data_IF_471399711391
#
_entry.id   IF_471399711391
#
_cell.length_a   1.000
_cell.length_b   1.000
_cell.length_c   1.000
_cell.angle_alpha   90.00
_cell.angle_beta   90.00
_cell.angle_gamma   90.00
#
_symmetry.space_group_name_H-M   'P 1'
#
loop_
_entity.id
_entity.type
_entity.pdbx_description
1 polymer ?
#
# COMPACT_ATOMS: atom_id res chain seq x y z
N UNK A 1 -1.45 -0.74 -1.99
CA UNK A 1 -2.49 -1.53 -2.57
C UNK A 1 -2.23 -3.24 -2.32
N UNK A 2 -0.94 -3.54 -3.05
CA UNK A 2 -0.84 -5.11 -2.97
C UNK A 2 -1.48 -6.14 -2.24
N UNK A 3 -1.39 -5.31 -0.83
CA UNK A 3 -1.97 -6.23 0.30
C UNK A 3 -3.45 -6.25 0.15
N UNK A 4 -3.75 -5.48 -0.06
CA UNK A 4 -5.47 -5.62 -0.12
C UNK A 4 -6.17 -5.75 -1.21
N UNK A 5 -5.22 -5.99 -2.33
CA UNK A 5 -5.58 -6.81 -3.81
C UNK A 5 -6.37 -8.27 -3.62
N UNK A 6 -6.12 -8.78 -2.90
CA UNK A 6 -6.74 -10.52 -2.41
C UNK A 6 -7.87 -10.35 -2.08
N UNK A 7 -8.82 -9.08 -1.60
CA UNK A 7 -10.17 -9.14 -1.12
C UNK A 7 -10.51 -8.16 -1.67
N UNK A 8 -10.00 -7.34 -2.74
CA UNK A 8 -10.23 -5.85 -3.59
C UNK A 8 -10.45 -5.84 -5.09
N UNK A 9 -10.55 -7.35 -5.81
CA UNK A 9 -9.75 -7.39 -7.32
C UNK A 9 -10.77 -6.29 -8.40
N UNK A 10 -11.98 -6.84 -7.96
CA UNK A 10 -13.27 -5.80 -8.74
C UNK A 10 -13.03 -4.59 -8.39
N UNK A 11 -12.49 -3.75 -7.47
CA UNK A 11 -12.45 -2.41 -7.38
C UNK A 11 -11.09 -1.82 -7.74
N UNK A 12 -10.17 -2.87 -7.26
CA UNK A 12 -8.51 -2.41 -8.12
C UNK A 12 -8.90 -2.53 -9.97
N UNK A 13 -9.39 -3.56 -10.84
CA UNK A 13 -9.66 -3.25 -11.93
C UNK A 13 -11.07 -1.75 -12.52
N UNK A 14 -11.32 -1.28 -11.44
CA UNK A 14 -12.75 -0.31 -11.96
C UNK A 14 -11.46 0.73 -11.18
N UNK A 15 -10.59 1.24 -10.49
CA UNK A 15 -9.66 2.01 -10.51
C UNK A 15 -8.75 2.00 -11.69
N UNK A 16 -8.67 1.15 -12.16
CA UNK A 16 -6.84 1.07 -13.25
C UNK A 16 -7.59 1.25 -14.14
N UNK A 17 -9.33 1.08 -14.65
CA UNK A 17 -9.69 1.74 -15.69
C UNK A 17 -9.64 3.03 -15.65
N UNK A 18 -10.08 3.58 -14.73
CA UNK A 18 -10.64 5.34 -14.50
C UNK A 18 -8.84 5.78 -14.35
N UNK A 19 -8.00 5.34 -14.00
CA UNK A 19 -6.40 6.09 -14.11
C UNK A 19 -6.21 5.85 -15.46
N UNK A 20 -6.72 4.78 -16.41
CA UNK A 20 -5.51 4.62 -17.88
C UNK A 20 -6.60 4.82 -18.66
N UNK A 21 -7.99 5.12 -18.59
CA UNK A 21 -9.21 4.37 -19.80
C UNK A 21 -8.92 3.64 -20.57
N UNK A 22 -8.49 2.58 -20.00
CA UNK A 22 -8.26 1.12 -20.58
C UNK A 22 -8.94 -0.07 -19.85
N UNK A 23 -9.08 -1.17 -20.64
CA UNK A 23 -9.54 -1.86 -19.88
C UNK A 23 -8.03 -2.72 -18.41
N UNK A 24 -8.56 -2.98 -17.45
CA UNK A 24 -7.57 -3.36 -16.38
C UNK A 24 -7.91 -4.45 -15.34
N UNK A 25 -6.91 -4.88 -15.28
CA UNK A 25 -6.90 -5.84 -13.85
C UNK A 25 -6.89 -5.34 -12.26
N UNK A 26 -6.42 -5.73 -11.34
CA UNK A 26 -6.17 -5.35 -10.08
C UNK A 26 -4.55 -5.31 -10.28
N UNK A 27 -3.80 -6.02 -10.79
CA UNK A 27 -2.70 -5.55 -11.35
C UNK A 27 -2.05 -4.46 -12.08
N UNK A 28 -2.93 -4.05 -13.29
CA UNK A 28 -2.41 -3.01 -13.76
C UNK A 28 -2.77 -1.61 -13.11
N UNK A 29 -4.07 -1.67 -12.26
CA UNK A 29 -3.97 -0.56 -11.04
C UNK A 29 -3.09 -0.21 -10.14
N UNK A 30 -2.24 -1.40 -9.85
CA UNK A 30 -1.19 -1.24 -8.64
C UNK A 30 -0.02 -0.83 -9.31
N UNK A 31 0.13 -1.21 -11.00
CA UNK A 31 1.13 -0.06 -11.60
C UNK A 31 1.29 1.33 -12.09
N UNK A 32 -0.28 1.05 -12.55
CA UNK A 32 -1.01 2.99 -12.50
C UNK A 32 -1.01 3.71 -11.55
N UNK A 33 -0.57 3.54 -10.76
CA UNK A 33 -0.18 4.37 -9.46
C UNK A 33 1.10 4.15 -9.24
N UNK A 34 1.37 3.22 -9.29
CA UNK A 34 3.15 3.27 -9.20
C UNK A 34 4.03 4.03 -10.55
N UNK A 35 3.61 3.90 -11.23
CA UNK A 35 4.01 4.45 -12.84
C UNK A 35 3.58 6.10 -12.35
N UNK A 36 2.54 6.51 -11.93
CA UNK A 36 2.34 7.82 -11.34
C UNK A 36 3.10 9.03 -10.62
N UNK A 37 3.46 7.80 -9.37
CA UNK A 37 4.28 8.17 -7.95
C UNK A 37 5.65 8.60 -8.95
N UNK A 38 5.82 7.84 -9.56
CA UNK A 38 7.20 7.86 -10.29
C UNK A 38 7.19 9.07 -11.42
N UNK A 39 5.99 9.37 -12.32
CA UNK A 39 5.95 10.30 -12.74
C UNK A 39 6.37 11.84 -12.35
N UNK A 40 5.54 11.85 -11.13
CA UNK A 40 5.70 13.37 -10.11
C UNK A 40 6.71 13.27 -9.51
N UNK A 41 8.15 12.22 -9.44
CA UNK A 41 8.89 12.70 -8.46
C UNK A 41 8.51 12.10 -6.94
N UNK A 42 7.67 11.32 -6.85
CA UNK A 42 7.57 11.16 -5.23
C UNK A 42 7.85 9.49 -4.98
N UNK A 43 9.12 8.75 -5.58
CA UNK A 43 9.60 7.74 -5.74
C UNK A 43 10.04 7.27 -4.07
N UNK A 44 10.48 8.31 -3.15
CA UNK A 44 11.00 8.18 -2.16
C UNK A 44 10.79 6.93 -1.26
N UNK A 45 11.34 5.96 -0.67
CA UNK A 45 11.38 5.08 0.26
C UNK A 45 11.35 5.91 1.85
N UNK A 46 10.59 5.11 2.43
CA UNK A 46 10.92 5.21 3.80
C UNK A 46 11.90 4.92 4.50
N UNK A 47 13.25 4.76 4.01
CA UNK A 47 14.58 4.95 4.40
C UNK A 47 15.33 6.29 4.07
N UNK A 48 14.52 6.66 2.71
CA UNK A 48 14.75 8.60 2.33
C UNK A 48 14.41 9.28 3.15
N UNK A 49 13.83 9.09 4.11
CA UNK A 49 12.73 9.88 4.92
C UNK A 49 13.33 9.34 6.66
N UNK A 50 14.32 8.77 7.11
CA UNK A 50 15.14 7.93 8.02
C UNK A 50 14.16 7.32 8.96
N UNK A 51 13.00 6.36 8.44
CA UNK A 51 12.90 5.15 9.15
C UNK A 51 14.07 4.22 9.28
N UNK A 52 13.90 3.20 9.69
CA UNK A 52 14.87 2.11 10.51
C UNK A 52 14.07 0.72 10.75
N UNK A 53 14.76 -0.32 10.78
CA UNK A 53 13.98 -1.30 11.03
C UNK A 53 13.57 -1.87 12.52
N UNK A 54 14.45 -1.09 13.04
CA UNK A 54 14.08 -1.03 15.05
C UNK A 54 12.57 0.14 14.94
N UNK A 55 12.19 1.02 13.97
CA UNK A 55 11.03 1.89 14.31
C UNK A 55 9.60 0.76 14.23
N UNK A 56 9.70 -0.32 12.84
CA UNK A 56 8.71 -0.75 12.58
C UNK A 56 7.79 -1.93 13.37
N UNK A 57 8.38 -2.26 14.70
CA UNK A 57 7.46 -3.21 15.77
C UNK A 57 6.81 -2.15 16.42
N UNK A 58 7.05 -1.01 16.60
CA UNK A 58 6.66 0.17 17.46
C UNK A 58 5.43 1.33 16.36
N UNK A 59 5.79 1.20 15.25
CA UNK A 59 4.77 1.97 14.38
C UNK A 59 3.73 0.86 14.03
N UNK A 60 4.13 -0.41 14.14
CA UNK A 60 2.67 -1.51 13.33
C UNK A 60 1.63 -1.45 15.07
N UNK A 61 2.89 -1.64 16.19
CA UNK A 61 1.50 -1.41 16.99
C UNK A 61 0.60 -0.28 16.77
N UNK A 62 1.09 1.42 16.75
CA UNK A 62 0.28 2.29 16.52
C UNK A 62 -0.27 2.14 15.72
N UNK A 63 0.16 1.37 14.32
CA UNK A 63 -1.14 0.92 13.41
C UNK A 63 -2.34 0.25 14.01
N UNK A 64 -1.61 -0.62 14.47
CA UNK A 64 -3.48 -1.67 15.06
C UNK A 64 -4.13 -1.15 15.63
N UNK A 65 -3.76 0.24 16.62
CA UNK A 65 -4.71 0.96 17.48
C UNK A 65 -4.96 2.14 16.63
N UNK A 66 -4.76 2.57 15.51
CA UNK A 66 -5.11 3.54 14.68
C UNK A 66 -6.98 3.42 14.30
N UNK A 67 -7.74 4.19 14.70
CA UNK A 67 -9.01 3.72 14.03
C UNK A 67 -9.53 3.64 12.50
N UNK A 68 -8.59 4.25 11.97
CA UNK A 68 -8.38 4.09 10.25
C UNK A 68 -8.09 2.54 9.71
N UNK A 69 -7.41 1.65 10.64
CA UNK A 69 -7.26 0.57 9.94
C UNK A 69 -8.60 -0.49 10.30
N UNK A 70 -9.58 -0.35 11.23
CA UNK A 70 -10.91 -0.87 11.27
C UNK A 70 -11.39 -0.82 9.96
N UNK A 71 -11.66 0.27 9.12
CA UNK A 71 -12.40 -0.01 7.78
C UNK A 71 -11.01 -0.45 6.91
N UNK A 72 -10.38 -1.06 6.95
CA UNK A 72 -9.39 -2.02 6.06
C UNK A 72 -9.89 -2.92 4.86
N UNK A 73 -10.01 -3.21 4.40
CA UNK A 73 -11.40 -4.44 3.40
C UNK A 73 -10.07 -5.74 3.81
N UNK A 74 -9.05 -5.54 4.92
CA UNK A 74 -8.02 -6.72 4.94
C UNK A 74 -7.64 -6.63 6.19
N UNK A 75 -8.29 -7.71 7.28
CA UNK A 75 -7.63 -7.39 8.83
C UNK A 75 -6.13 -7.73 8.88
N UNK A 76 -5.26 -6.62 9.02
CA UNK A 76 -3.99 -6.90 9.31
C UNK A 76 -3.46 -7.08 10.60
N UNK A 77 -2.51 -8.16 10.64
CA UNK A 77 -1.80 -8.67 12.09
C UNK A 77 -0.74 -7.94 12.08
N UNK A 78 -0.08 -7.76 13.14
CA UNK A 78 0.68 -6.55 13.59
C UNK A 78 2.69 -7.06 12.67
N UNK A 79 2.63 -8.40 12.20
CA UNK A 79 3.68 -8.76 10.97
C UNK A 79 3.13 -8.67 9.89
N UNK A 80 2.33 -8.91 9.55
CA UNK A 80 2.26 -8.15 8.18
C UNK A 80 2.19 -6.70 7.70
N UNK A 81 1.83 -5.81 9.07
CA UNK A 81 2.22 -4.36 8.76
C UNK A 81 3.59 -4.33 9.31
N UNK A 82 4.42 -4.92 10.22
CA UNK A 82 6.03 -5.03 9.85
C UNK A 82 6.56 -5.46 8.40
N UNK A 83 6.00 -6.71 8.00
CA UNK A 83 6.52 -6.59 6.52
C UNK A 83 6.17 -5.20 5.60
N UNK A 84 5.03 -4.92 5.64
CA UNK A 84 4.44 -4.21 4.99
C UNK A 84 5.72 -2.56 4.91
N UNK A 85 5.85 -2.59 6.21
CA UNK A 85 7.00 -1.18 5.95
C UNK A 85 8.40 -2.04 5.68
N UNK A 86 8.92 -2.76 5.90
CA UNK A 86 9.94 -3.25 5.43
C UNK A 86 9.81 -3.42 3.93
N UNK A 87 9.03 -3.52 3.11
CA UNK A 87 8.81 -3.44 1.87
C UNK A 87 8.79 -2.25 1.08
N UNK A 88 8.20 -1.23 2.23
CA UNK A 88 8.65 0.18 1.24
C UNK A 88 10.01 0.92 1.54
N UNK A 89 10.17 0.23 2.82
CA UNK A 89 11.24 0.94 3.33
C UNK A 89 12.64 0.86 2.47
#
# INVERSE_FOLDING_TARGET
>A
MGFNRMVCRERFSQIGRALTNKKSDDRDAIAAVSDLIAEVGQSKRLADAGAKPEHYSAWAQAALEDICLRSNPRTATQAQIIDLYAAAG
#
